data_IF_983260511982
#
_entry.id   IF_983260511982
#
_cell.length_a   1.000
_cell.length_b   1.000
_cell.length_c   1.000
_cell.angle_alpha   90.00
_cell.angle_beta   90.00
_cell.angle_gamma   90.00
#
_symmetry.space_group_name_H-M   'P 1'
#
loop_
_entity.id
_entity.type
_entity.pdbx_description
1 polymer ?
#
# COMPACT_ATOMS: atom_id res chain seq x y z
N UNK A 1 20.08 -19.43 35.63
CA UNK A 1 20.10 -18.93 34.32
C UNK A 1 19.44 -17.80 33.85
N UNK A 2 20.12 -16.51 33.90
CA UNK A 2 19.27 -15.31 33.89
C UNK A 2 19.82 -14.72 32.44
N UNK A 3 18.83 -14.07 31.45
CA UNK A 3 18.78 -13.55 30.06
C UNK A 3 18.91 -12.02 30.19
N UNK A 4 19.12 -11.54 31.26
CA UNK A 4 18.98 -9.76 31.37
C UNK A 4 20.20 -9.21 31.07
N UNK A 5 21.35 -10.00 30.79
CA UNK A 5 22.35 -9.34 30.73
C UNK A 5 23.75 -9.07 29.61
N UNK A 6 22.62 -8.66 28.84
CA UNK A 6 23.83 -8.32 26.80
C UNK A 6 23.62 -7.03 26.65
N UNK A 7 23.03 -6.06 27.21
CA UNK A 7 22.62 -4.56 26.88
C UNK A 7 23.55 -3.52 27.56
N UNK A 8 24.50 -3.98 27.83
CA UNK A 8 24.83 -2.08 28.19
C UNK A 8 27.18 -2.45 28.22
N UNK A 9 27.33 -1.17 27.39
CA UNK A 9 28.87 -1.25 27.53
C UNK A 9 29.83 -2.32 26.73
N UNK A 10 29.67 -1.40 25.07
CA UNK A 10 30.94 -0.73 24.81
C UNK A 10 31.26 0.61 24.19
N UNK A 11 32.01 1.27 24.36
CA UNK A 11 32.34 2.98 23.85
C UNK A 11 32.17 3.71 22.86
N UNK A 12 31.73 4.71 23.25
CA UNK A 12 32.01 6.08 22.02
C UNK A 12 32.88 5.90 20.90
N UNK A 13 32.47 5.54 19.80
CA UNK A 13 33.54 6.12 18.90
C UNK A 13 32.54 6.47 17.98
N UNK A 14 32.30 7.71 17.40
CA UNK A 14 31.69 8.71 16.26
C UNK A 14 31.37 7.53 15.16
N UNK A 15 30.13 7.09 15.45
CA UNK A 15 28.98 6.98 14.33
C UNK A 15 27.41 7.06 14.41
N UNK A 16 27.59 8.01 15.41
CA UNK A 16 25.66 7.85 15.77
C UNK A 16 25.35 9.18 15.07
N UNK A 17 26.03 10.06 14.02
CA UNK A 17 24.87 11.05 13.57
C UNK A 17 24.89 10.72 11.83
N UNK A 18 25.15 9.54 11.55
CA UNK A 18 24.86 9.22 10.33
C UNK A 18 23.55 8.35 10.57
N UNK A 19 23.60 7.22 11.90
CA UNK A 19 22.33 6.34 11.52
C UNK A 19 21.19 7.50 11.94
N UNK A 20 21.20 8.26 12.83
CA UNK A 20 20.11 8.90 13.41
C UNK A 20 19.38 10.10 12.26
N UNK A 21 20.19 10.30 11.28
CA UNK A 21 19.54 11.18 9.96
C UNK A 21 18.90 10.26 9.37
N UNK A 22 19.48 8.98 8.96
CA UNK A 22 18.54 7.72 8.51
C UNK A 22 17.14 7.53 9.24
N UNK A 23 17.28 7.55 9.94
CA UNK A 23 16.30 7.35 10.90
C UNK A 23 15.03 7.84 11.42
N UNK A 24 15.78 9.32 11.22
CA UNK A 24 14.76 10.62 11.51
C UNK A 24 13.79 10.72 9.68
N UNK A 25 14.96 10.16 8.81
CA UNK A 25 14.14 10.41 7.55
C UNK A 25 13.17 9.38 7.06
N UNK A 26 13.10 8.22 7.71
CA UNK A 26 12.28 7.00 7.80
C UNK A 26 11.28 7.73 9.09
N UNK A 27 11.72 8.19 9.86
CA UNK A 27 10.20 8.11 10.69
C UNK A 27 9.24 9.18 10.00
N UNK A 28 10.04 10.63 9.43
CA UNK A 28 9.22 11.19 8.96
C UNK A 28 8.86 10.76 7.09
N UNK A 29 8.38 9.84 6.41
CA UNK A 29 8.35 8.80 5.95
C UNK A 29 7.49 8.10 6.27
N UNK A 30 7.17 7.90 7.64
CA UNK A 30 5.98 7.17 8.25
C UNK A 30 5.23 8.18 8.88
N UNK A 31 5.46 9.11 9.16
CA UNK A 31 4.07 10.07 9.05
C UNK A 31 3.18 10.29 7.74
N UNK A 32 4.03 10.27 6.88
CA UNK A 32 3.29 10.46 5.19
C UNK A 32 2.49 9.11 5.31
N UNK A 33 2.05 7.70 5.97
CA UNK A 33 1.25 6.90 5.91
C UNK A 33 -0.23 6.90 6.24
N UNK A 34 -0.07 8.11 7.01
CA UNK A 34 -1.29 8.09 8.00
C UNK A 34 -2.86 9.33 7.90
N UNK A 35 -2.31 10.37 6.13
CA UNK A 35 -2.78 11.05 6.04
C UNK A 35 -3.91 11.60 4.37
N UNK A 36 -3.82 9.92 3.92
CA UNK A 36 -4.99 9.70 3.16
C UNK A 36 -6.95 9.49 3.54
N UNK A 37 -7.25 10.33 3.58
CA UNK A 37 -8.37 10.18 4.23
C UNK A 37 -9.79 9.19 3.26
N UNK A 38 -9.21 9.30 1.97
CA UNK A 38 -9.59 8.94 0.84
C UNK A 38 -9.23 6.96 0.97
N UNK A 39 -8.32 6.77 0.71
CA UNK A 39 -7.50 5.79 1.13
C UNK A 39 -8.60 4.55 2.68
N UNK A 40 -8.53 5.38 3.43
CA UNK A 40 -9.42 4.74 4.78
C UNK A 40 -11.03 4.06 3.95
N UNK A 41 -11.39 5.30 3.39
CA UNK A 41 -12.98 4.74 2.39
C UNK A 41 -12.93 3.91 1.96
N UNK A 42 -11.55 3.63 0.80
CA UNK A 42 -11.30 2.81 0.02
C UNK A 42 -11.26 0.97 0.60
N UNK A 43 -10.52 1.53 1.51
CA UNK A 43 -10.18 0.25 2.12
C UNK A 43 -11.34 -0.49 3.16
N UNK A 44 -12.30 0.03 3.21
CA UNK A 44 -13.37 -0.31 4.17
C UNK A 44 -14.05 -0.58 2.77
N UNK A 45 -14.17 -0.83 1.87
CA UNK A 45 -15.24 -1.30 0.91
C UNK A 45 -14.93 -2.94 0.46
N UNK A 46 -16.01 -3.53 0.44
CA UNK A 46 -15.79 -4.83 -0.24
C UNK A 46 -14.85 -5.14 -1.34
N UNK A 47 -14.14 -6.25 -1.66
CA UNK A 47 -13.67 -6.23 -3.27
C UNK A 47 -14.90 -7.16 -3.72
N UNK A 48 -14.85 -6.67 -4.99
CA UNK A 48 -15.90 -7.56 -5.68
C UNK A 48 -14.68 -8.56 -6.58
N UNK A 49 -15.31 -9.92 -6.54
CA UNK A 49 -14.36 -10.94 -7.57
C UNK A 49 -15.14 -11.10 -8.51
N UNK A 50 -14.66 -10.47 -9.74
CA UNK A 50 -15.09 -10.81 -11.28
C UNK A 50 -15.41 -12.60 -11.74
N UNK A 51 -15.63 -13.56 -11.40
CA UNK A 51 -15.61 -14.58 -12.21
C UNK A 51 -15.37 -14.76 -13.84
N UNK A 52 -14.92 -15.99 -13.99
CA UNK A 52 -14.74 -15.96 -15.59
C UNK A 52 -16.21 -16.00 -16.33
N UNK A 53 -17.32 -16.59 -15.99
CA UNK A 53 -18.37 -16.26 -16.63
C UNK A 53 -18.61 -15.31 -16.69
N UNK A 54 -19.05 -14.28 -15.52
CA UNK A 54 -18.91 -12.56 -15.91
C UNK A 54 -18.06 -12.12 -16.82
N UNK A 55 -16.68 -12.09 -16.75
CA UNK A 55 -16.03 -12.07 -17.68
C UNK A 55 -16.15 -12.14 -18.90
N UNK A 56 -16.49 -13.73 -19.37
CA UNK A 56 -16.83 -13.91 -21.17
C UNK A 56 -18.08 -13.43 -21.15
N UNK A 57 -19.14 -12.87 -20.30
CA UNK A 57 -20.48 -12.21 -20.63
C UNK A 57 -20.12 -11.05 -21.16
N UNK A 58 -19.27 -10.21 -20.23
CA UNK A 58 -18.74 -8.67 -20.36
C UNK A 58 -18.11 -8.65 -21.99
N UNK A 59 -17.19 -9.72 -22.19
CA UNK A 59 -16.84 -9.77 -23.43
C UNK A 59 -17.63 -10.41 -24.80
N UNK A 60 -18.54 -10.53 -24.68
CA UNK A 60 -19.18 -11.40 -25.76
C UNK A 60 -19.69 -10.10 -26.74
N UNK A 61 -19.65 -10.28 -28.06
CA UNK A 61 -19.76 -9.32 -28.93
C UNK A 61 -21.58 -9.03 -28.92
N UNK A 62 -22.07 -9.78 -28.18
CA UNK A 62 -23.78 -9.85 -27.85
C UNK A 62 -23.82 -8.73 -27.12
N UNK A 63 -23.27 -8.15 -26.37
CA UNK A 63 -23.49 -7.71 -25.02
C UNK A 63 -22.47 -5.88 -25.01
N UNK A 64 -21.43 -6.25 -25.98
CA UNK A 64 -20.12 -4.83 -26.29
C UNK A 64 -20.96 -3.89 -26.85
N UNK A 65 -21.93 -3.34 -26.19
CA UNK A 65 -22.00 -1.60 -26.75
C UNK A 65 -21.14 -0.84 -25.92
N UNK A 66 -20.84 0.04 -26.40
CA UNK A 66 -20.81 1.65 -25.66
C UNK A 66 -21.07 1.67 -24.40
N UNK A 67 -22.36 1.82 -24.17
CA UNK A 67 -22.38 1.80 -22.49
C UNK A 67 -21.77 0.43 -21.58
N UNK A 68 -21.87 -0.29 -22.09
CA UNK A 68 -21.48 -1.93 -20.91
C UNK A 68 -19.58 -1.42 -20.95
N UNK A 69 -19.55 -1.00 -22.20
CA UNK A 69 -17.79 -0.61 -22.16
C UNK A 69 -17.53 0.33 -21.08
N UNK A 70 -17.88 1.39 -20.72
CA UNK A 70 -18.35 2.70 -20.04
C UNK A 70 -17.86 1.81 -18.64
N UNK A 71 -19.20 1.58 -18.29
CA UNK A 71 -19.82 1.19 -16.99
C UNK A 71 -18.73 -0.32 -17.00
N UNK A 72 -17.97 -1.31 -17.30
CA UNK A 72 -16.98 -2.20 -16.75
C UNK A 72 -15.75 -1.35 -16.84
N UNK A 73 -15.20 -0.14 -17.18
CA UNK A 73 -14.34 0.70 -17.21
C UNK A 73 -14.15 1.47 -15.81
N UNK A 74 -15.63 1.54 -15.73
CA UNK A 74 -15.59 2.44 -14.26
C UNK A 74 -15.56 1.07 -13.32
N UNK A 75 -16.81 -0.18 -13.28
CA UNK A 75 -16.59 -0.94 -12.22
C UNK A 75 -15.02 -1.61 -12.54
N UNK A 76 -14.04 -1.73 -13.17
CA UNK A 76 -12.68 -1.86 -13.05
C UNK A 76 -12.02 -0.66 -12.20
N UNK A 77 -12.04 0.34 -12.54
CA UNK A 77 -11.62 1.55 -11.75
C UNK A 77 -11.85 1.67 -10.57
N UNK A 78 -12.69 1.54 -9.77
CA UNK A 78 -13.31 1.48 -8.32
C UNK A 78 -13.17 -0.18 -7.92
N UNK A 79 -13.08 -0.93 -8.45
CA UNK A 79 -12.23 -2.00 -7.70
C UNK A 79 -10.76 -1.74 -7.77
N UNK A 80 -9.95 -1.31 -8.42
CA UNK A 80 -8.75 -1.53 -8.59
C UNK A 80 -8.41 -1.15 -7.23
N UNK A 81 -9.20 0.93 -7.28
CA UNK A 81 -8.71 1.12 -6.28
C UNK A 81 -9.24 0.87 -4.64
N UNK A 82 -10.18 0.18 -4.67
CA UNK A 82 -10.12 -0.57 -3.20
C UNK A 82 -8.56 -1.56 -3.37
N UNK A 83 -8.98 -2.54 -4.25
CA UNK A 83 -8.01 -3.44 -4.41
C UNK A 83 -6.31 -3.17 -3.62
N UNK A 84 -6.06 -2.01 -4.31
CA UNK A 84 -4.95 -1.03 -4.11
C UNK A 84 -5.20 -0.77 -2.83
N UNK A 85 -5.80 -0.05 -2.20
CA UNK A 85 -6.25 0.44 -0.98
C UNK A 85 -6.17 -0.85 0.29
N UNK A 86 -6.46 -1.67 0.05
CA UNK A 86 -6.60 -3.10 1.09
C UNK A 86 -5.11 -3.26 1.30
N UNK A 87 -4.30 -3.16 -0.14
CA UNK A 87 -2.90 -3.62 0.09
C UNK A 87 -2.22 -2.49 0.61
N UNK A 88 -2.40 -1.63 0.49
CA UNK A 88 -1.67 -0.66 1.43
C UNK A 88 -1.83 -0.15 2.95
N UNK A 89 -3.26 -0.74 3.51
CA UNK A 89 -3.80 -1.05 4.68
C UNK A 89 -3.19 -2.24 5.17
N UNK A 90 -2.99 -3.14 4.42
CA UNK A 90 -1.87 -4.66 4.83
C UNK A 90 -0.75 -4.21 5.42
N UNK A 91 0.23 -3.32 4.05
CA UNK A 91 1.01 -2.74 4.50
C UNK A 91 1.69 -2.49 5.58
N UNK A 92 0.47 -1.35 6.42
CA UNK A 92 0.96 -0.74 7.66
C UNK A 92 0.22 -1.11 8.26
N UNK A 93 -0.41 -2.59 8.68
CA UNK A 93 -0.97 -3.23 9.13
C UNK A 93 0.71 -4.58 9.79
N UNK A 94 1.86 -4.84 8.90
CA UNK A 94 2.55 -5.38 9.15
C UNK A 94 4.00 -4.75 10.58
N UNK A 95 3.73 -5.56 11.27
CA UNK A 95 5.03 -5.27 12.60
C UNK A 95 6.84 -4.67 12.24
N UNK A 96 6.70 -4.17 12.39
CA UNK A 96 8.23 -3.66 11.77
C UNK A 96 8.63 -3.66 10.55
N UNK A 97 7.74 -3.54 9.71
CA UNK A 97 8.26 -3.92 8.05
C UNK A 97 8.83 -2.64 7.44
N UNK A 98 8.40 -1.34 6.87
CA UNK A 98 8.94 -0.56 6.60
C UNK A 98 10.31 0.23 7.03
N UNK A 99 10.32 0.14 8.22
CA UNK A 99 11.91 0.26 8.57
C UNK A 99 13.12 -0.96 8.32
N UNK A 100 12.62 -2.49 8.58
CA UNK A 100 13.77 -3.21 8.34
C UNK A 100 13.99 -3.80 6.90
N UNK A 101 13.25 -3.76 5.49
CA UNK A 101 13.21 -3.72 4.62
C UNK A 101 13.22 -2.49 3.83
N UNK A 102 14.13 -2.00 2.67
CA UNK A 102 14.53 -1.08 1.66
C UNK A 102 13.87 -1.09 0.36
N UNK A 103 13.38 -2.53 0.40
CA UNK A 103 12.90 -2.88 -0.85
C UNK A 103 11.13 -2.58 -0.87
N UNK A 104 10.83 -2.88 0.47
CA UNK A 104 9.49 -3.21 1.24
C UNK A 104 8.84 -1.58 0.75
N UNK A 105 9.64 -0.93 1.44
CA UNK A 105 9.38 0.78 1.89
C UNK A 105 9.37 1.15 0.27
N UNK A 106 9.98 0.78 -0.85
CA UNK A 106 9.71 1.48 -1.81
C UNK A 106 8.97 1.13 -2.57
N UNK A 107 8.15 -0.53 -2.29
CA UNK A 107 7.23 -0.89 -2.86
C UNK A 107 5.91 -0.69 -2.61
N UNK A 108 5.85 0.35 -1.16
CA UNK A 108 4.44 0.70 -0.47
C UNK A 108 4.92 2.32 -1.48
N UNK A 109 6.07 2.76 -1.32
CA UNK A 109 5.49 4.13 -2.30
C UNK A 109 5.43 3.95 -3.80
N UNK A 110 5.21 3.33 -4.14
CA UNK A 110 5.09 3.00 -5.29
C UNK A 110 3.73 2.88 -5.39
N UNK A 111 3.44 1.67 -4.30
CA UNK A 111 1.42 1.42 -4.42
C UNK A 111 1.06 3.49 -4.11
N UNK A 112 1.27 3.72 -3.17
CA UNK A 112 1.08 5.25 -2.71
C UNK A 112 0.64 5.97 -4.27
N UNK A 113 1.83 6.24 -5.02
CA UNK A 113 1.87 6.78 -6.02
C UNK A 113 0.84 6.39 -7.34
N UNK A 114 0.75 4.95 -7.23
CA UNK A 114 -0.33 4.28 -7.62
C UNK A 114 -1.72 4.81 -7.85
N UNK A 115 -2.11 4.38 -6.18
CA UNK A 115 -3.49 4.99 -5.70
C UNK A 115 -3.77 6.56 -5.91
N UNK A 116 -3.23 7.41 -5.84
CA UNK A 116 -2.90 8.63 -6.37
C UNK A 116 -3.28 9.17 -7.93
N UNK A 117 -2.71 8.24 -8.59
CA UNK A 117 -2.58 8.55 -9.99
C UNK A 117 -3.98 7.59 -10.15
N UNK A 118 -4.62 6.88 -9.60
CA UNK A 118 -5.66 6.44 -10.23
C UNK A 118 -6.47 7.24 -9.37
N UNK A 119 -6.57 7.32 -8.46
CA UNK A 119 -7.58 8.38 -7.66
C UNK A 119 -8.20 9.94 -8.49
N UNK A 120 -7.50 10.51 -9.16
CA UNK A 120 -7.15 11.58 -10.19
C UNK A 120 -7.69 11.20 -11.27
N UNK A 121 -7.46 9.89 -12.05
CA UNK A 121 -8.15 9.83 -13.41
C UNK A 121 -9.87 10.48 -13.85
#
# INVERSE_FOLDING_TARGET
MSIYRYLSTTAKSTSKIFQAHSFSEVVKQFSKFSSHDELIEYSQRPIDYCYANRMIETCSSTHATPFCLIKSAEDLHNQLLVRIAHCISYFQSLPFLPAANPTLLSLHDRYLKLFESLANF
#
